data_IF_374684254425
#
_entry.id   IF_374684254425
#
_cell.length_a   1.000
_cell.length_b   1.000
_cell.length_c   1.000
_cell.angle_alpha   90.00
_cell.angle_beta   90.00
_cell.angle_gamma   90.00
#
_symmetry.space_group_name_H-M   'P 1'
#
loop_
_entity.id
_entity.type
_entity.pdbx_description
1 polymer ?
#
# COMPACT_ATOMS: atom_id res chain seq x y z
N UNK A 1 -33.32 49.14 -27.11
CA UNK A 1 -33.33 49.16 -28.13
C UNK A 1 -32.64 48.32 -29.36
N UNK A 2 -33.28 48.18 -30.08
CA UNK A 2 -32.75 46.89 -31.00
C UNK A 2 -31.33 47.17 -31.48
N UNK A 3 -30.71 45.71 -31.82
CA UNK A 3 -29.90 45.81 -33.26
C UNK A 3 -29.61 44.48 -33.32
N UNK A 4 -29.93 43.94 -34.25
CA UNK A 4 -29.56 42.48 -35.17
C UNK A 4 -28.46 42.96 -36.00
N UNK A 5 -27.34 42.03 -36.14
CA UNK A 5 -26.63 41.91 -37.43
C UNK A 5 -26.29 41.02 -37.15
N UNK A 6 -26.53 40.98 -38.89
CA UNK A 6 -26.53 39.42 -39.77
C UNK A 6 -25.37 39.19 -40.22
N UNK A 7 -24.90 38.05 -40.74
CA UNK A 7 -23.91 37.16 -41.18
C UNK A 7 -23.99 37.40 -42.54
N UNK A 8 -22.76 36.94 -43.34
CA UNK A 8 -23.47 36.85 -44.88
C UNK A 8 -22.89 35.61 -45.14
N UNK A 9 -23.57 35.24 -46.12
CA UNK A 9 -23.29 34.13 -47.04
C UNK A 9 -21.97 34.35 -47.56
N UNK A 10 -21.59 33.39 -47.38
CA UNK A 10 -20.25 32.97 -48.66
C UNK A 10 -20.95 31.89 -50.11
N UNK A 11 -20.69 32.03 -51.65
CA UNK A 11 -21.18 31.75 -52.36
C UNK A 11 -20.71 29.98 -52.27
N UNK A 12 -21.06 28.67 -53.20
CA UNK A 12 -20.75 27.53 -53.43
C UNK A 12 -19.88 27.52 -54.62
N UNK A 13 -19.11 27.58 -54.54
CA UNK A 13 -18.11 27.13 -55.85
C UNK A 13 -17.94 25.83 -56.06
N UNK A 14 -18.67 25.19 -57.17
CA UNK A 14 -18.54 23.85 -58.03
C UNK A 14 -17.47 23.57 -59.08
N UNK A 15 -16.95 22.72 -58.42
CA UNK A 15 -15.64 22.19 -59.00
C UNK A 15 -15.79 20.73 -59.55
N UNK A 16 -16.14 21.07 -61.02
CA UNK A 16 -16.13 20.01 -61.47
C UNK A 16 -14.77 18.92 -61.87
N UNK A 17 -14.62 18.10 -61.50
CA UNK A 17 -13.55 17.30 -61.57
C UNK A 17 -13.63 16.17 -62.60
N UNK A 18 -13.19 15.96 -63.19
CA UNK A 18 -13.13 15.07 -64.88
C UNK A 18 -12.38 13.83 -64.23
N UNK A 19 -13.18 12.58 -64.33
CA UNK A 19 -12.11 11.31 -63.81
C UNK A 19 -11.18 10.93 -65.13
N UNK A 20 -10.06 10.56 -63.73
CA UNK A 20 -9.13 9.49 -63.88
C UNK A 20 -8.73 8.01 -63.53
N UNK A 21 -9.44 7.07 -63.79
CA UNK A 21 -9.47 5.48 -62.78
C UNK A 21 -7.92 5.21 -62.99
N UNK A 22 -7.13 5.88 -61.67
CA UNK A 22 -5.92 4.85 -61.68
C UNK A 22 -6.36 3.79 -61.11
N UNK A 23 -5.87 2.42 -60.94
CA UNK A 23 -6.51 1.10 -60.42
C UNK A 23 -5.05 0.98 -59.31
N UNK A 24 -5.52 1.49 -57.98
CA UNK A 24 -4.88 1.72 -56.75
C UNK A 24 -4.94 -0.12 -55.88
N UNK A 25 -3.62 -0.83 -56.45
CA UNK A 25 -3.47 -2.37 -55.60
C UNK A 25 -3.30 -1.67 -54.67
N UNK A 26 -4.19 -2.02 -53.14
CA UNK A 26 -4.05 -2.14 -51.87
C UNK A 26 -3.22 -2.97 -51.92
N UNK A 27 -1.56 -3.05 -51.81
CA UNK A 27 -0.85 -3.73 -50.56
C UNK A 27 -1.34 -3.89 -49.18
N UNK A 28 -2.16 -4.70 -48.89
CA UNK A 28 -1.93 -4.63 -47.48
C UNK A 28 -0.76 -5.21 -46.44
N UNK A 29 -0.27 -4.45 -46.14
CA UNK A 29 0.50 -4.80 -45.16
C UNK A 29 0.25 -4.99 -43.95
N UNK A 30 -0.25 -6.61 -43.33
CA UNK A 30 -0.83 -6.92 -42.41
C UNK A 30 0.40 -6.95 -41.55
N UNK A 31 0.61 -5.97 -40.56
CA UNK A 31 1.88 -5.71 -39.16
C UNK A 31 1.33 -6.86 -38.40
N UNK A 32 1.06 -7.71 -38.23
CA UNK A 32 1.36 -8.92 -37.31
C UNK A 32 1.97 -8.07 -36.08
N UNK A 33 1.46 -7.66 -34.91
CA UNK A 33 1.99 -7.17 -33.78
C UNK A 33 2.54 -8.32 -33.12
N UNK A 34 3.32 -8.41 -32.78
CA UNK A 34 3.50 -9.96 -31.77
C UNK A 34 3.01 -9.95 -30.70
N UNK A 35 2.15 -10.78 -30.64
CA UNK A 35 1.55 -10.75 -29.12
C UNK A 35 2.41 -11.31 -28.72
N UNK A 36 2.78 -10.25 -27.58
CA UNK A 36 3.76 -10.56 -26.39
C UNK A 36 3.01 -11.89 -25.78
N UNK A 37 3.52 -12.86 -25.90
CA UNK A 37 2.50 -14.02 -24.83
C UNK A 37 3.39 -14.13 -23.58
N UNK A 38 2.47 -12.98 -22.68
CA UNK A 38 3.08 -13.33 -21.35
C UNK A 38 3.13 -15.22 -20.64
N UNK A 39 4.22 -15.05 -20.48
CA UNK A 39 4.88 -16.57 -19.99
C UNK A 39 3.52 -17.20 -19.01
N UNK A 40 3.27 -17.70 -18.65
CA UNK A 40 2.34 -18.56 -17.51
C UNK A 40 2.66 -18.31 -16.11
N UNK A 41 1.65 -17.25 -15.37
CA UNK A 41 2.59 -17.52 -14.08
C UNK A 41 3.29 -18.29 -13.20
N UNK A 42 4.64 -18.02 -13.21
CA UNK A 42 5.08 -19.18 -12.40
C UNK A 42 4.89 -18.84 -10.67
N UNK A 43 5.10 -19.80 -10.00
CA UNK A 43 5.05 -19.69 -8.39
C UNK A 43 6.28 -20.49 -8.04
N UNK A 44 6.53 -19.72 -6.63
CA UNK A 44 8.35 -20.76 -6.13
C UNK A 44 7.73 -20.18 -4.98
N UNK A 45 8.50 -21.49 -3.96
CA UNK A 45 8.42 -21.28 -2.50
C UNK A 45 9.76 -20.49 -2.52
N UNK A 46 9.76 -19.44 -1.70
CA UNK A 46 10.94 -18.50 -1.13
C UNK A 46 11.01 -18.25 0.49
N UNK A 47 11.51 -18.56 0.70
CA UNK A 47 11.78 -18.06 2.64
C UNK A 47 12.77 -16.97 2.64
N UNK A 48 12.66 -16.45 4.10
CA UNK A 48 13.36 -15.23 4.01
C UNK A 48 14.14 -15.50 5.13
N UNK A 49 15.44 -14.31 5.54
CA UNK A 49 16.18 -14.81 6.73
C UNK A 49 15.73 -15.32 8.28
N UNK A 50 14.57 -14.84 8.30
CA UNK A 50 13.74 -15.27 9.53
C UNK A 50 12.76 -16.63 9.31
N UNK A 51 13.59 -17.27 7.78
CA UNK A 51 12.89 -18.48 7.83
C UNK A 51 11.20 -18.31 7.55
N UNK A 52 10.56 -17.43 7.04
CA UNK A 52 8.94 -17.23 6.73
C UNK A 52 9.03 -17.62 5.03
N UNK A 53 8.51 -18.44 4.92
CA UNK A 53 8.27 -18.87 3.49
C UNK A 53 6.61 -18.25 2.88
N UNK A 54 7.42 -17.88 1.57
CA UNK A 54 5.65 -17.21 0.78
C UNK A 54 5.64 -17.82 -0.82
N UNK A 55 4.52 -17.98 -1.20
CA UNK A 55 4.24 -18.59 -2.76
C UNK A 55 4.54 -17.74 -3.08
N UNK A 56 5.59 -17.10 -4.03
CA UNK A 56 5.58 -16.21 -4.76
C UNK A 56 5.77 -16.09 -6.49
N UNK A 57 5.42 -15.44 -7.06
CA UNK A 57 5.14 -15.47 -8.27
C UNK A 57 6.50 -15.14 -8.78
N UNK A 58 7.21 -15.59 -9.49
CA UNK A 58 8.29 -15.22 -10.46
C UNK A 58 8.90 -14.18 -11.21
N UNK A 59 7.45 -13.75 -11.92
CA UNK A 59 7.49 -12.55 -12.54
C UNK A 59 7.62 -11.42 -12.15
N UNK A 60 7.44 -11.20 -9.89
CA UNK A 60 7.62 -10.40 -9.38
C UNK A 60 9.13 -10.30 -8.96
N UNK A 61 9.83 -11.23 -8.71
CA UNK A 61 11.30 -11.28 -8.18
C UNK A 61 11.83 -9.82 -8.87
N UNK A 62 12.45 -10.17 -9.83
CA UNK A 62 13.62 -8.58 -10.07
C UNK A 62 12.62 -7.12 -9.72
N UNK A 63 11.42 -6.83 -9.22
CA UNK A 63 10.49 -6.01 -8.81
C UNK A 63 10.56 -5.83 -7.08
N UNK A 64 10.73 -6.90 -6.66
CA UNK A 64 10.17 -7.31 -5.12
C UNK A 64 12.38 -6.92 -5.02
N UNK A 65 13.38 -7.21 -5.56
CA UNK A 65 14.70 -6.75 -5.15
C UNK A 65 14.84 -5.60 -5.51
N UNK A 66 14.67 -4.80 -6.22
CA UNK A 66 14.62 -3.71 -6.88
C UNK A 66 14.22 -2.71 -5.69
N UNK A 67 12.98 -3.73 -5.20
CA UNK A 67 11.69 -2.16 -4.05
C UNK A 67 12.94 -1.99 -2.69
N UNK A 68 12.66 -3.87 -2.45
CA UNK A 68 14.22 -4.07 -1.11
C UNK A 68 15.07 -2.77 -1.25
N UNK A 69 16.06 -2.48 -2.53
CA UNK A 69 17.28 -1.91 -2.42
C UNK A 69 16.80 -0.41 -2.48
N UNK A 70 16.19 -0.12 -3.29
CA UNK A 70 15.56 1.00 -2.88
C UNK A 70 15.16 1.41 -1.80
N UNK A 71 14.01 0.76 -0.93
CA UNK A 71 13.84 1.05 0.39
C UNK A 71 14.59 0.73 1.52
N UNK A 72 15.60 0.01 1.27
CA UNK A 72 16.74 0.27 2.16
C UNK A 72 17.84 1.31 2.14
N UNK A 73 17.69 1.91 0.70
CA UNK A 73 18.90 3.26 0.62
C UNK A 73 17.95 3.89 1.13
N UNK A 74 16.73 4.29 1.32
CA UNK A 74 16.16 5.42 1.74
C UNK A 74 15.99 5.66 3.09
N UNK A 75 15.80 3.92 3.98
CA UNK A 75 16.50 4.13 5.32
C UNK A 75 17.92 4.20 5.55
N UNK A 76 18.86 4.08 5.12
CA UNK A 76 20.39 4.42 4.80
C UNK A 76 20.19 6.19 4.75
N UNK A 77 19.46 7.07 3.98
CA UNK A 77 19.76 8.07 3.56
C UNK A 77 19.21 8.47 5.02
N UNK A 78 17.93 8.37 5.65
CA UNK A 78 17.41 8.95 6.71
C UNK A 78 18.27 8.73 8.08
N UNK A 79 19.02 7.07 8.24
CA UNK A 79 19.93 7.18 9.38
C UNK A 79 20.86 7.67 9.00
N UNK A 80 21.65 7.98 8.03
CA UNK A 80 22.42 9.27 7.97
C UNK A 80 22.83 10.37 8.63
N UNK A 81 21.23 10.91 8.11
CA UNK A 81 20.94 11.95 8.94
C UNK A 81 20.70 12.27 10.16
N UNK A 82 21.10 10.98 11.15
CA UNK A 82 21.07 11.00 12.52
C UNK A 82 19.52 10.75 13.35
N UNK A 83 18.64 9.90 12.02
CA UNK A 83 17.27 9.96 12.72
C UNK A 83 17.55 8.45 13.22
N UNK A 84 16.39 8.34 14.00
CA UNK A 84 15.88 6.90 14.55
C UNK A 84 14.60 6.46 13.41
N UNK A 85 14.82 5.50 13.21
CA UNK A 85 13.91 4.74 12.06
C UNK A 85 12.99 3.74 12.41
N UNK A 86 11.82 4.09 12.18
CA UNK A 86 10.17 3.58 12.58
C UNK A 86 9.86 2.55 11.26
N UNK A 87 8.99 2.00 11.34
CA UNK A 87 8.27 1.46 10.40
C UNK A 87 6.90 1.22 11.30
N UNK A 88 5.99 2.19 9.87
CA UNK A 88 4.13 2.03 9.97
C UNK A 88 3.76 0.66 10.12
N UNK A 89 3.08 -0.11 10.57
CA UNK A 89 2.25 -1.02 9.97
C UNK A 89 0.45 -0.47 10.33
N UNK A 90 0.30 -0.92 9.31
CA UNK A 90 -1.23 0.07 9.13
C UNK A 90 -2.33 -0.79 7.82
N UNK A 91 -3.56 -1.41 8.33
CA UNK A 91 -4.04 -1.72 7.21
C UNK A 91 -3.86 -0.83 5.82
N UNK A 92 -3.52 -1.22 4.87
CA UNK A 92 -3.80 -0.48 3.76
C UNK A 92 -5.10 -1.58 2.29
N UNK A 93 -5.13 -3.05 2.92
CA UNK A 93 -6.05 -3.59 1.90
C UNK A 93 -7.40 -3.01 2.56
N UNK A 94 -8.08 -3.02 1.31
CA UNK A 94 -9.51 -2.68 1.24
C UNK A 94 -10.57 -3.90 1.82
N UNK A 95 -9.93 -4.93 2.04
CA UNK A 95 -10.42 -5.86 2.55
C UNK A 95 -11.45 -6.31 3.71
N UNK A 96 -12.17 -6.44 3.62
CA UNK A 96 -13.62 -5.95 4.99
C UNK A 96 -14.43 -4.59 5.28
N UNK A 97 -14.09 -3.66 3.99
CA UNK A 97 -14.90 -2.90 3.68
C UNK A 97 -14.23 -1.36 4.06
N UNK A 98 -12.86 -1.40 4.07
CA UNK A 98 -12.43 -0.20 3.90
C UNK A 98 -12.04 0.36 2.31
N UNK A 99 -11.24 1.03 2.27
CA UNK A 99 -10.74 2.02 0.76
C UNK A 99 -9.20 2.15 1.10
N UNK A 100 -8.45 1.22 -0.35
CA UNK A 100 -7.00 1.24 0.07
C UNK A 100 -6.69 3.19 0.00
N UNK A 101 -7.42 3.91 -0.95
CA UNK A 101 -6.83 5.34 -1.19
C UNK A 101 -6.86 6.42 0.49
N UNK A 102 -8.07 5.66 1.45
CA UNK A 102 -8.62 6.16 2.76
C UNK A 102 -7.67 5.47 3.63
N UNK A 103 -7.55 4.80 3.57
CA UNK A 103 -6.03 3.51 4.56
C UNK A 103 -4.76 4.16 4.24
N UNK A 104 -4.34 4.40 2.70
CA UNK A 104 -3.61 5.10 2.58
C UNK A 104 -3.00 6.97 2.89
N UNK A 105 -4.58 7.73 3.11
CA UNK A 105 -4.01 8.84 3.65
C UNK A 105 -4.11 8.69 5.03
N UNK A 106 -4.71 7.47 5.60
CA UNK A 106 -4.63 7.80 7.49
C UNK A 106 -3.52 7.35 7.89
N UNK A 107 -2.77 6.45 6.51
CA UNK A 107 -1.34 5.73 6.94
C UNK A 107 -0.24 6.99 7.04
N UNK A 108 -0.40 8.25 5.75
CA UNK A 108 -0.17 9.36 5.67
C UNK A 108 0.10 10.40 6.96
N UNK A 109 -0.99 10.41 7.57
CA UNK A 109 -1.70 11.16 8.83
C UNK A 109 -0.53 10.69 9.82
N UNK A 110 -0.94 9.34 9.78
CA UNK A 110 -0.27 8.85 11.22
C UNK A 110 1.17 9.07 11.37
N UNK A 111 1.82 8.53 10.30
CA UNK A 111 3.21 8.99 9.57
C UNK A 111 3.87 9.96 10.09
N UNK A 112 3.20 11.22 9.79
CA UNK A 112 3.33 12.65 10.15
C UNK A 112 2.98 13.00 11.55
N UNK A 113 1.93 12.59 12.44
CA UNK A 113 1.51 12.89 13.32
C UNK A 113 3.05 12.06 14.48
N UNK A 114 3.20 10.47 14.33
CA UNK A 114 4.02 10.01 15.36
C UNK A 114 5.57 11.09 15.20
N UNK A 115 5.95 11.19 13.80
CA UNK A 115 7.27 11.54 13.15
C UNK A 115 7.02 13.18 14.17
N UNK A 116 6.30 13.88 14.27
CA UNK A 116 5.95 15.17 14.70
C UNK A 116 5.81 14.80 16.44
N UNK A 117 5.72 13.69 17.09
CA UNK A 117 6.13 13.54 18.46
C UNK A 117 7.25 13.06 18.83
N UNK A 118 7.79 12.34 17.94
CA UNK A 118 8.69 12.41 18.32
C UNK A 118 10.66 12.79 17.67
N UNK A 119 9.83 14.08 17.35
CA UNK A 119 10.40 15.01 16.59
C UNK A 119 10.68 15.13 15.27
N UNK A 120 10.70 15.19 14.29
CA UNK A 120 10.80 15.51 12.89
C UNK A 120 12.69 15.40 12.63
N UNK A 121 13.55 16.12 13.62
CA UNK A 121 14.76 16.23 12.94
C UNK A 121 15.29 14.68 13.42
N UNK A 122 14.76 14.20 14.66
CA UNK A 122 15.13 12.94 15.45
C UNK A 122 14.79 11.50 15.01
N UNK A 123 13.45 11.83 14.32
CA UNK A 123 12.87 10.26 13.82
C UNK A 123 12.29 10.37 12.38
N UNK A 124 12.45 9.35 11.86
CA UNK A 124 11.49 9.28 10.17
C UNK A 124 10.79 8.02 10.25
N UNK A 125 9.87 8.05 9.95
CA UNK A 125 8.60 6.33 9.89
C UNK A 125 8.52 6.29 8.86
N UNK A 126 8.92 5.24 8.43
CA UNK A 126 9.01 4.15 7.06
C UNK A 126 6.92 4.04 6.95
N UNK A 127 6.74 4.67 5.90
CA UNK A 127 5.04 4.74 5.27
C UNK A 127 5.09 3.49 4.21
N UNK A 128 4.88 2.44 4.49
CA UNK A 128 4.37 1.29 4.17
C UNK A 128 3.19 1.68 1.99
N UNK A 129 2.19 2.59 2.91
CA UNK A 129 1.27 3.41 1.46
C UNK A 129 1.57 4.17 0.99
N UNK A 130 2.91 4.68 1.25
CA UNK A 130 3.60 5.73 0.40
C UNK A 130 4.52 4.86 -0.13
N UNK A 131 5.78 3.80 -0.31
CA UNK A 131 6.67 3.11 -0.44
C UNK A 131 6.12 1.37 -1.35
N UNK A 132 5.02 1.58 -1.80
CA UNK A 132 4.05 0.07 -2.16
C UNK A 132 5.15 -0.48 -2.96
N UNK A 133 5.52 -0.34 -3.74
CA UNK A 133 6.58 -0.38 -4.63
C UNK A 133 6.37 -0.68 -5.89
N UNK A 134 7.32 0.13 -6.74
CA UNK A 134 7.46 0.19 -8.22
C UNK A 134 7.21 -1.23 -8.93
N UNK A 135 6.35 -1.41 -10.07
CA UNK A 135 6.37 -2.16 -10.76
C UNK A 135 5.82 -3.64 -10.20
N UNK A 136 4.71 -3.24 -9.38
CA UNK A 136 4.54 -4.36 -8.56
C UNK A 136 2.62 -4.49 -8.40
N UNK A 137 2.14 -3.90 -9.52
CA UNK A 137 1.08 -3.94 -10.37
C UNK A 137 0.30 -5.61 -10.48
N UNK A 138 -0.66 -6.01 -9.54
CA UNK A 138 -1.22 -7.30 -10.03
C UNK A 138 0.29 -8.37 -9.15
N UNK A 139 0.60 -7.97 -8.24
CA UNK A 139 1.50 -9.03 -7.30
C UNK A 139 -0.19 -9.02 -6.28
N UNK A 140 0.52 -10.60 -5.95
CA UNK A 140 -0.48 -11.23 -4.63
C UNK A 140 0.30 -9.75 -3.29
N UNK A 141 -1.00 -10.87 -2.34
CA UNK A 141 -0.33 -10.27 -0.82
C UNK A 141 1.02 -11.07 -0.73
N UNK A 142 1.17 -12.33 -0.93
CA UNK A 142 1.92 -12.76 -0.49
C UNK A 142 3.57 -12.43 -1.76
N UNK A 143 3.51 -11.87 -2.54
CA UNK A 143 4.48 -10.94 -3.36
C UNK A 143 4.76 -10.12 -2.75
N UNK A 144 3.95 -9.04 -1.79
CA UNK A 144 4.31 -8.08 -0.80
C UNK A 144 4.78 -8.01 0.44
N UNK A 145 4.23 -9.24 0.91
CA UNK A 145 4.70 -9.61 2.47
C UNK A 145 5.93 -10.63 2.11
N UNK A 146 6.38 -11.01 1.19
CA UNK A 146 7.91 -11.43 1.05
C UNK A 146 9.11 -10.34 0.90
N UNK A 147 7.99 -8.91 0.08
CA UNK A 147 9.23 -7.97 -0.10
C UNK A 147 9.30 -7.55 1.03
N UNK A 148 8.03 -7.30 1.63
CA UNK A 148 8.12 -6.44 3.23
C UNK A 148 8.66 -7.25 4.12
N UNK A 149 8.99 -8.60 4.19
CA UNK A 149 9.70 -9.36 5.51
C UNK A 149 11.29 -9.21 5.40
N UNK A 150 11.61 -9.06 3.94
CA UNK A 150 13.00 -8.85 3.60
C UNK A 150 13.41 -7.77 4.09
N UNK A 151 12.45 -6.37 4.00
CA UNK A 151 12.90 -5.31 4.38
C UNK A 151 12.79 -5.19 6.02
N UNK A 152 12.21 -5.81 6.31
CA UNK A 152 11.77 -5.51 7.76
C UNK A 152 12.71 -6.05 8.60
N UNK A 153 13.06 -7.71 8.59
CA UNK A 153 14.19 -8.52 9.08
C UNK A 153 15.44 -7.96 9.02
N UNK A 154 15.99 -7.26 7.79
CA UNK A 154 17.63 -6.38 7.41
C UNK A 154 18.15 -7.89 7.05
N UNK A 155 19.12 -7.76 6.63
CA UNK A 155 20.13 -8.70 6.25
C UNK A 155 20.29 -9.44 6.88
N UNK A 156 20.57 -9.97 8.40
CA UNK A 156 20.82 -10.57 9.24
C UNK A 156 19.69 -11.24 9.85
N UNK A 157 18.47 -10.86 9.85
CA UNK A 157 17.13 -11.42 10.42
C UNK A 157 17.28 -10.68 11.68
N UNK A 158 17.72 -9.79 11.90
CA UNK A 158 17.86 -8.51 13.49
C UNK A 158 16.97 -7.51 13.41
N UNK A 159 16.43 -6.96 12.08
CA UNK A 159 15.42 -5.63 12.09
C UNK A 159 16.72 -4.90 12.21
N UNK A 160 18.29 -4.79 11.78
CA UNK A 160 19.01 -3.85 12.05
C UNK A 160 18.67 -2.31 11.49
N UNK A 161 17.98 -2.23 10.74
CA UNK A 161 17.54 -1.18 9.85
C UNK A 161 16.98 -0.41 10.62
N UNK A 162 16.31 -1.20 11.90
CA UNK A 162 15.15 -0.24 12.51
C UNK A 162 15.46 0.07 14.06
N UNK A 163 15.02 1.13 14.72
CA UNK A 163 14.86 1.10 15.95
C UNK A 163 13.62 1.24 16.65
N UNK A 164 12.22 0.91 15.94
CA UNK A 164 10.85 0.63 16.37
C UNK A 164 10.47 0.48 15.12
N UNK A 165 9.54 -0.23 15.34
CA UNK A 165 8.12 -0.17 14.98
C UNK A 165 6.41 0.24 15.73
N UNK A 166 5.84 1.04 14.77
CA UNK A 166 4.81 1.41 15.02
C UNK A 166 3.35 0.75 14.50
N UNK A 167 2.23 0.04 15.15
CA UNK A 167 1.53 -0.69 14.97
C UNK A 167 -0.12 0.40 14.97
N UNK A 168 -0.45 1.14 13.98
CA UNK A 168 -1.55 2.11 14.14
C UNK A 168 -2.66 1.33 14.68
N UNK A 169 -3.37 1.77 15.47
CA UNK A 169 -4.60 1.33 16.19
C UNK A 169 -5.94 2.46 16.02
N UNK A 170 -6.46 1.66 17.41
CA UNK A 170 -7.97 2.78 17.08
C UNK A 170 -7.82 4.36 16.82
N UNK A 171 -7.21 4.76 17.52
CA UNK A 171 -6.72 6.26 17.87
C UNK A 171 -6.43 6.69 17.02
N UNK A 172 -5.42 6.45 15.90
CA UNK A 172 -4.80 6.62 14.87
C UNK A 172 -5.95 7.17 13.94
N UNK A 173 -6.78 5.67 13.31
CA UNK A 173 -8.01 6.06 12.88
C UNK A 173 -9.42 6.84 13.43
N UNK A 174 -9.18 6.92 14.74
CA UNK A 174 -10.49 7.94 14.98
C UNK A 174 -9.52 9.29 14.85
N UNK A 175 -8.66 9.91 15.32
CA UNK A 175 -8.19 10.80 14.49
C UNK A 175 -8.13 11.22 13.42
N UNK A 176 -8.38 10.65 12.26
CA UNK A 176 -8.59 10.92 10.95
C UNK A 176 -9.47 11.21 10.62
N UNK A 177 -10.93 10.81 11.41
CA UNK A 177 -12.08 10.65 11.12
C UNK A 177 -12.82 11.90 12.04
N UNK A 178 -12.30 12.41 12.50
CA UNK A 178 -12.29 13.14 13.86
C UNK A 178 -13.50 12.84 15.24
N UNK A 179 -13.14 11.48 15.08
CA UNK A 179 -14.31 10.49 16.12
C UNK A 179 -14.32 10.71 17.57
N UNK A 180 -15.30 11.18 18.24
CA UNK A 180 -15.00 11.49 19.50
C UNK A 180 -15.45 10.66 20.78
N UNK A 181 -16.00 9.72 20.18
CA UNK A 181 -16.87 8.57 21.08
C UNK A 181 -18.50 9.36 20.81
N UNK A 182 -18.69 10.36 20.60
CA UNK A 182 -20.56 10.58 20.39
C UNK A 182 -20.63 11.02 19.04
N UNK A 183 -21.43 10.56 18.57
CA UNK A 183 -21.99 10.69 16.80
C UNK A 183 -21.20 9.69 15.89
N UNK A 184 -20.59 9.03 16.05
CA UNK A 184 -19.04 8.51 15.31
C UNK A 184 -19.50 8.06 14.24
N UNK A 185 -20.50 7.02 14.20
CA UNK A 185 -21.10 6.64 12.89
C UNK A 185 -21.92 7.19 12.07
N UNK A 186 -22.54 8.88 12.29
CA UNK A 186 -22.82 9.71 12.24
C UNK A 186 -22.24 10.28 10.84
N UNK A 187 -21.27 10.84 11.77
CA UNK A 187 -19.96 11.31 11.65
C UNK A 187 -19.41 10.93 10.26
N UNK A 188 -18.59 9.15 10.38
CA UNK A 188 -18.49 8.45 9.05
C UNK A 188 -19.24 8.89 8.57
N UNK A 189 -20.38 8.66 8.04
CA UNK A 189 -21.07 8.34 6.98
C UNK A 189 -21.80 9.79 6.26
N UNK A 190 -22.02 10.81 7.54
CA UNK A 190 -21.57 12.42 6.40
C UNK A 190 -20.20 12.16 6.01
N UNK A 191 -19.16 11.97 6.46
CA UNK A 191 -17.43 11.85 5.42
C UNK A 191 -17.53 11.26 4.31
N UNK A 192 -18.72 9.68 4.89
CA UNK A 192 -18.58 8.97 3.17
C UNK A 192 -19.29 10.07 2.23
N UNK A 193 -20.84 10.36 2.50
CA UNK A 193 -21.35 11.11 1.79
C UNK A 193 -20.59 12.40 1.11
N UNK A 194 -20.28 13.03 1.57
CA UNK A 194 -19.37 14.21 1.40
C UNK A 194 -18.27 14.01 0.59
N UNK A 195 -17.05 12.72 0.78
CA UNK A 195 -16.52 11.99 0.20
C UNK A 195 -17.06 11.68 -1.50
N UNK A 196 -18.17 11.10 -1.95
CA UNK A 196 -18.91 10.61 -2.89
C UNK A 196 -18.95 11.96 -3.72
N UNK A 197 -19.55 13.20 -3.18
CA UNK A 197 -19.76 13.90 -3.61
C UNK A 197 -18.27 14.99 -4.54
N UNK A 198 -17.21 14.78 -3.72
CA UNK A 198 -16.15 15.24 -4.19
C UNK A 198 -14.96 14.93 -5.06
N UNK A 199 -14.69 13.32 -4.76
CA UNK A 199 -14.10 12.71 -5.38
C UNK A 199 -14.77 11.76 -6.40
N UNK A 200 -14.16 11.88 -7.53
CA UNK A 200 -14.92 11.35 -8.58
C UNK A 200 -14.43 9.68 -8.73
N UNK A 201 -13.07 9.21 -7.73
CA UNK A 201 -12.66 7.94 -8.29
C UNK A 201 -12.90 7.57 -6.73
N UNK A 202 -13.57 8.02 -5.72
CA UNK A 202 -14.11 6.98 -4.69
C UNK A 202 -16.08 6.99 -4.74
N UNK A 203 -16.57 8.08 -5.64
CA UNK A 203 -17.39 7.78 -6.29
C UNK A 203 -17.66 6.38 -7.10
N UNK A 204 -16.57 6.65 -8.34
CA UNK A 204 -16.45 5.15 -9.42
C UNK A 204 -16.88 4.16 -8.43
N UNK A 205 -15.88 3.45 -7.46
CA UNK A 205 -15.90 2.53 -6.62
C UNK A 205 -17.18 2.21 -5.56
N UNK A 206 -17.72 3.27 -5.14
CA UNK A 206 -18.69 3.22 -4.49
C UNK A 206 -20.05 2.48 -5.96
N UNK A 207 -20.28 3.50 -7.16
CA UNK A 207 -21.22 2.66 -8.12
C UNK A 207 -20.93 1.20 -8.63
N UNK A 208 -19.84 0.97 -8.33
CA UNK A 208 -18.89 -0.60 -9.08
C UNK A 208 -19.38 -1.25 -7.62
N UNK A 209 -19.74 -0.97 -6.65
CA UNK A 209 -20.16 -1.46 -5.32
C UNK A 209 -18.24 -2.08 -4.46
N UNK A 210 -17.76 -2.03 -4.67
CA UNK A 210 -16.10 -2.00 -4.51
C UNK A 210 -15.99 -1.59 -3.05
N UNK A 211 -16.58 -0.15 -2.79
CA UNK A 211 -17.14 0.10 -1.39
C UNK A 211 -18.76 0.31 -1.43
N UNK A 212 -19.22 -0.16 -0.08
CA UNK A 212 -20.63 0.42 0.20
C UNK A 212 -20.48 1.25 1.98
N UNK A 213 -21.27 2.23 2.14
CA UNK A 213 -21.63 2.77 2.89
C UNK A 213 -22.03 2.29 4.46
N UNK A 214 -22.53 0.69 4.10
CA UNK A 214 -22.68 -0.25 5.38
C UNK A 214 -21.11 -0.63 5.62
N UNK A 215 -20.37 -1.14 4.79
CA UNK A 215 -19.09 -1.75 4.84
C UNK A 215 -18.37 -0.35 5.18
N UNK A 216 -18.39 0.38 4.60
CA UNK A 216 -17.25 1.70 5.35
C UNK A 216 -17.42 1.96 6.65
N UNK A 217 -18.66 2.40 6.83
CA UNK A 217 -19.09 2.12 8.52
C UNK A 217 -19.05 1.52 9.57
N UNK A 218 -19.25 0.61 8.96
CA UNK A 218 -18.76 -1.17 9.73
C UNK A 218 -17.37 -0.88 10.10
N UNK A 219 -16.24 -0.57 9.09
CA UNK A 219 -14.57 -1.10 9.36
C UNK A 219 -14.64 0.20 9.84
N UNK A 220 -14.30 1.32 9.94
CA UNK A 220 -13.89 2.70 10.42
C UNK A 220 -14.51 3.00 11.53
N UNK A 221 -16.14 2.24 12.09
CA UNK A 221 -16.77 2.74 13.13
C UNK A 221 -16.36 2.12 14.02
N UNK A 222 -15.32 0.83 13.99
CA UNK A 222 -14.76 -0.15 14.89
C UNK A 222 -13.42 0.01 14.83
N UNK A 223 -12.79 1.36 14.21
CA UNK A 223 -12.14 1.91 14.65
C UNK A 223 -10.92 1.14 13.85
N UNK A 224 -10.93 0.92 12.99
CA UNK A 224 -10.06 0.07 12.04
C UNK A 224 -8.15 0.31 12.24
N UNK A 225 -7.83 -0.88 12.57
CA UNK A 225 -6.07 -1.40 13.47
C UNK A 225 -5.49 -2.10 12.53
N UNK A 226 -4.50 -2.63 13.26
CA UNK A 226 -3.56 -3.91 13.03
C UNK A 226 -4.70 -5.07 13.00
N UNK A 227 -5.63 -5.06 13.75
CA UNK A 227 -6.26 -6.50 13.77
C UNK A 227 -7.46 -6.68 13.08
N UNK A 228 -7.54 -5.72 11.78
CA UNK A 228 -8.14 -5.74 10.35
C UNK A 228 -6.90 -6.26 9.23
N UNK A 229 -5.56 -6.59 9.47
CA UNK A 229 -5.20 -6.81 8.56
C UNK A 229 -4.13 -7.83 9.25
N UNK A 230 -4.17 -8.72 7.73
CA UNK A 230 -3.56 -10.36 7.90
C UNK A 230 -2.04 -9.98 7.98
N UNK A 231 -1.48 -8.80 6.85
CA UNK A 231 -0.15 -8.50 6.46
C UNK A 231 0.33 -7.80 8.11
N UNK A 232 -0.57 -6.64 8.70
CA UNK A 232 0.23 -6.36 10.19
C UNK A 232 0.18 -7.84 11.14
N UNK A 233 -0.91 -8.65 10.83
CA UNK A 233 -0.47 -9.90 11.76
C UNK A 233 1.10 -10.51 11.45
N UNK A 234 0.94 -10.25 10.57
CA UNK A 234 2.00 -11.19 9.82
C UNK A 234 3.60 -10.05 10.52
N UNK A 235 3.48 -8.74 10.23
CA UNK A 235 4.42 -8.04 11.06
C UNK A 235 4.69 -7.97 12.21
N UNK A 236 3.55 -8.13 12.79
CA UNK A 236 3.67 -8.54 14.15
C UNK A 236 4.56 -9.59 14.60
N UNK A 237 4.34 -11.12 14.11
CA UNK A 237 5.13 -11.81 14.06
C UNK A 237 7.08 -12.08 13.90
N UNK A 238 6.78 -11.00 12.34
CA UNK A 238 8.08 -10.28 12.56
C UNK A 238 8.74 -9.87 13.69
N UNK A 239 8.07 -8.83 14.33
CA UNK A 239 8.95 -8.15 14.79
C UNK A 239 9.04 -8.74 16.33
N UNK A 240 8.18 -9.80 16.68
CA UNK A 240 8.50 -11.17 17.78
C UNK A 240 9.71 -11.34 17.48
N UNK A 241 9.72 -12.65 16.25
CA UNK A 241 10.85 -12.83 15.76
C UNK A 241 12.66 -12.34 15.71
N UNK A 242 12.25 -10.82 15.34
CA UNK A 242 13.43 -10.30 15.34
C UNK A 242 13.76 -10.35 16.81
N UNK A 243 12.76 -9.64 17.57
CA UNK A 243 13.29 -9.32 18.71
C UNK A 243 13.58 -10.95 19.92
N UNK A 244 12.91 -11.99 19.58
CA UNK A 244 13.83 -13.72 19.64
C UNK A 244 15.05 -13.52 19.32
N UNK A 245 15.51 -12.97 17.84
CA UNK A 245 16.35 -13.71 17.64
C UNK A 245 17.57 -12.47 18.12
N UNK A 246 17.69 -11.27 18.42
CA UNK A 246 18.26 -10.45 18.97
C UNK A 246 18.56 -10.30 20.81
N UNK A 247 17.37 -11.31 21.18
CA UNK A 247 18.14 -11.58 22.99
C UNK A 247 19.02 -12.92 22.86
N UNK A 248 18.90 -13.80 21.65
CA UNK A 248 20.52 -14.73 21.72
C UNK A 248 21.51 -13.80 20.97
N UNK A 249 21.51 -12.89 20.20
CA UNK A 249 22.85 -12.57 19.55
C UNK A 249 23.61 -11.66 20.51
N UNK A 250 24.96 -11.75 20.28
CA UNK A 250 25.97 -11.18 21.68
C UNK A 250 25.70 -9.91 21.69
N UNK A 251 25.70 -9.24 20.17
CA UNK A 251 25.52 -7.86 20.03
C UNK A 251 24.65 -6.82 20.30
N UNK A 252 23.41 -7.55 20.52
CA UNK A 252 22.38 -7.00 21.17
C UNK A 252 21.62 -7.21 22.35
N UNK A 253 21.22 -8.49 22.98
CA UNK A 253 20.98 -8.78 23.73
C UNK A 253 19.11 -8.12 24.53
N UNK A 254 19.05 -8.42 25.79
CA UNK A 254 17.64 -8.15 25.70
C UNK A 254 17.36 -6.18 26.12
N UNK A 255 18.85 -5.65 26.21
CA UNK A 255 18.89 -4.07 26.24
C UNK A 255 18.60 -3.65 24.75
N UNK A 256 18.55 -4.27 23.87
CA UNK A 256 18.96 -3.64 22.39
C UNK A 256 17.28 -3.98 21.59
N UNK A 257 16.42 -4.74 22.23
CA UNK A 257 15.14 -5.18 21.63
C UNK A 257 14.84 -3.86 20.65
N UNK A 258 14.44 -4.44 19.82
CA UNK A 258 13.25 -3.71 18.84
C UNK A 258 11.98 -3.26 19.72
N UNK A 259 12.14 -1.76 19.86
CA UNK A 259 10.92 -1.40 20.80
C UNK A 259 9.67 -1.06 19.47
N UNK A 260 8.17 -2.01 20.34
CA UNK A 260 7.49 -1.88 19.48
C UNK A 260 6.25 -1.09 20.34
N UNK A 261 5.86 -0.51 19.39
CA UNK A 261 4.08 0.70 20.16
C UNK A 261 2.86 0.11 19.24
N UNK A 262 1.94 -0.03 20.15
CA UNK A 262 0.18 -0.29 19.09
C UNK A 262 -0.35 1.17 19.62
N UNK A 263 -0.94 1.51 19.27
CA UNK A 263 -1.77 2.92 19.58
C UNK A 263 -1.19 3.93 19.98
N UNK A 264 0.63 3.77 20.06
CA UNK A 264 1.03 4.88 20.54
C UNK A 264 1.42 4.85 22.21
N UNK A 265 1.32 3.31 22.51
CA UNK A 265 1.78 3.00 23.51
C UNK A 265 2.83 1.56 23.41
N UNK A 266 3.59 1.56 24.27
CA UNK A 266 4.77 0.58 24.05
C UNK A 266 4.13 -0.56 24.55
N UNK A 267 4.23 -1.63 23.72
CA UNK A 267 4.01 -3.14 23.75
C UNK A 267 5.63 -3.95 23.74
N UNK A 268 4.76 -5.10 24.27
CA UNK A 268 5.91 -6.39 23.94
C UNK A 268 5.41 -7.25 22.87
N UNK A 269 5.88 -7.78 21.97
CA UNK A 269 4.71 -8.72 21.32
C UNK A 269 4.77 -9.54 21.29
N UNK A 270 5.21 -10.31 22.69
CA UNK A 270 5.20 -11.81 22.82
C UNK A 270 4.06 -12.51 23.21
N UNK A 271 2.99 -11.59 23.74
CA UNK A 271 1.71 -11.89 24.02
C UNK A 271 0.46 -12.19 22.49
N UNK A 272 1.05 -12.08 21.34
CA UNK A 272 0.03 -11.69 20.24
C UNK A 272 0.58 -12.97 19.44
N UNK A 273 0.35 -14.23 19.57
CA UNK A 273 0.08 -15.39 18.55
C UNK A 273 -0.88 -15.37 17.89
N UNK A 274 -1.14 -15.15 16.47
CA UNK A 274 -2.25 -15.90 15.77
C UNK A 274 -1.34 -16.25 14.67
N UNK A 275 -1.08 -17.39 14.66
CA UNK A 275 -0.36 -18.38 13.64
C UNK A 275 -0.99 -18.71 12.29
N UNK A 276 -2.59 -18.41 12.45
CA UNK A 276 -3.91 -18.51 11.23
C UNK A 276 -3.75 -17.06 10.43
N UNK A 277 -3.54 -16.14 10.76
CA UNK A 277 -4.03 -14.83 10.58
C UNK A 277 -3.75 -14.53 9.02
N UNK A 278 -2.31 -14.99 8.73
CA UNK A 278 -2.10 -14.64 6.69
C UNK A 278 -2.50 -16.19 6.01
N UNK A 279 -3.28 -15.61 5.21
CA UNK A 279 -2.77 -16.45 4.17
C UNK A 279 -1.67 -16.54 3.38
N UNK A 280 -0.94 -15.23 3.65
CA UNK A 280 0.00 -15.27 2.68
C UNK A 280 1.20 -15.77 3.16
N UNK A 281 1.37 -15.86 4.01
CA UNK A 281 2.67 -16.52 4.68
C UNK A 281 2.68 -18.25 4.61
N UNK A 282 3.27 -19.32 3.76
CA UNK A 282 2.97 -20.59 3.31
C UNK A 282 3.97 -21.26 2.16
N UNK A 283 3.76 -22.18 1.58
CA UNK A 283 4.67 -22.97 0.79
C UNK A 283 3.67 -22.91 -0.32
N UNK A 284 3.98 -22.83 -1.43
CA UNK A 284 3.29 -23.30 -2.47
C UNK A 284 2.97 -24.85 -2.45
N UNK A 285 1.50 -24.96 -2.82
CA UNK A 285 1.20 -26.08 -2.59
C UNK A 285 1.24 -27.06 -4.55
N UNK A 286 1.69 -28.12 -4.42
CA UNK A 286 1.99 -28.64 -5.28
C UNK A 286 0.69 -29.18 -6.16
#
# INVERSE_FOLDING_TARGET
MKRHGALPRLPLLRLKISGVFAALTAVALTFTCPEQAFAAPSYVTACTTLDICYCINTNFRDAIEANVGRVRQLIATNRAQGKAIGYLSIPLSPAGGGSFAVNSAIAEQTAKSVTARLGSRSAWLLNPGAEAGDRMNGASGADFMYMWTQILEGPKGLGEDFDFFYFAGPSDFASYFELTGQADLERLEAWFDARVAKDPAFKSAVDQGSITKAGFRNYYGLRASVAFSYGSHDEWNIARLINDRRRGAADYGIANQLAVFFDGHPVTPGGYENPAASGDVGRCVK
#
